data_IF_888202327611
#
_entry.id   IF_888202327611
#
_cell.length_a   1.000
_cell.length_b   1.000
_cell.length_c   1.000
_cell.angle_alpha   90.00
_cell.angle_beta   90.00
_cell.angle_gamma   90.00
#
_symmetry.space_group_name_H-M   'P 1'
#
loop_
_entity.id
_entity.type
_entity.pdbx_description
1 polymer ?
#
# COMPACT_ATOMS: atom_id res chain seq x y z
N UNK A 1 -6.92 8.92 12.18
CA UNK A 1 -7.11 7.44 11.50
C UNK A 1 -5.83 6.38 12.02
N UNK A 2 -5.94 5.75 13.43
CA UNK A 2 -4.77 4.60 13.70
C UNK A 2 -4.91 3.66 12.98
N UNK A 3 -4.07 2.73 12.90
CA UNK A 3 -4.20 1.12 12.27
C UNK A 3 -4.97 0.42 12.35
N UNK A 4 -5.32 0.17 13.71
CA UNK A 4 -6.56 -0.43 14.48
C UNK A 4 -8.01 0.12 13.46
N UNK A 5 -8.06 0.84 14.18
CA UNK A 5 -9.27 1.91 13.08
C UNK A 5 -9.55 0.72 11.58
N UNK A 6 -8.02 1.70 10.86
CA UNK A 6 -7.97 1.48 9.82
C UNK A 6 -8.37 0.00 9.30
N UNK A 7 -7.84 -0.93 9.91
CA UNK A 7 -8.24 -2.30 9.89
C UNK A 7 -9.55 -2.74 10.40
N UNK A 8 -10.19 -2.21 11.29
CA UNK A 8 -11.45 -2.76 12.00
C UNK A 8 -12.45 -1.69 10.79
N UNK A 9 -12.47 -0.99 9.88
CA UNK A 9 -13.10 -0.47 8.91
C UNK A 9 -13.14 -1.33 7.56
N UNK A 10 -12.04 -1.82 6.89
CA UNK A 10 -11.80 -2.74 6.45
C UNK A 10 -12.44 -4.28 6.70
N UNK A 11 -12.42 -4.57 7.58
CA UNK A 11 -13.07 -5.79 7.98
C UNK A 11 -14.90 -5.30 7.98
N UNK A 12 -15.50 -4.48 8.23
CA UNK A 12 -16.62 -3.81 8.40
C UNK A 12 -16.97 -3.61 6.83
N UNK A 13 -16.85 -3.05 5.98
CA UNK A 13 -17.18 -2.76 4.78
C UNK A 13 -16.55 -2.98 4.05
N UNK A 14 -17.31 -3.92 2.62
CA UNK A 14 -17.14 -4.22 1.78
C UNK A 14 -15.97 -3.48 0.46
N UNK A 15 -16.47 -2.12 0.95
CA UNK A 15 -15.97 -1.09 -0.22
C UNK A 15 -15.37 -0.09 0.60
N UNK A 16 -14.00 -0.03 -0.28
CA UNK A 16 -12.67 1.18 0.37
C UNK A 16 -13.47 2.40 0.64
N UNK A 17 -13.46 3.21 1.08
CA UNK A 17 -13.72 4.48 1.29
C UNK A 17 -13.31 5.44 -0.29
N UNK A 18 -14.01 5.85 -0.59
CA UNK A 18 -13.37 7.41 -1.93
C UNK A 18 -12.78 8.20 -1.26
N UNK A 19 -12.57 8.79 -0.30
CA UNK A 19 -11.75 9.57 -0.12
C UNK A 19 -10.27 9.56 0.39
N UNK A 20 -10.16 8.12 0.90
CA UNK A 20 -8.31 7.76 0.43
C UNK A 20 -7.32 7.71 -0.65
N UNK A 21 -6.62 8.20 -0.25
CA UNK A 21 -5.37 8.26 -1.44
C UNK A 21 -5.54 7.33 -2.23
N UNK A 22 -5.27 6.97 -3.17
CA UNK A 22 -4.96 5.62 -4.21
C UNK A 22 -4.37 5.05 -3.88
N UNK A 23 -2.72 5.34 -2.75
CA UNK A 23 -1.99 4.09 -1.70
C UNK A 23 -2.71 3.42 -0.72
N UNK A 24 -3.37 4.32 -0.18
CA UNK A 24 -4.44 3.83 1.07
C UNK A 24 -5.88 3.14 0.72
N UNK A 25 -6.22 3.18 -0.75
CA UNK A 25 -7.48 2.54 -1.43
C UNK A 25 -6.47 0.86 -1.64
N UNK A 26 -5.39 1.29 -2.21
CA UNK A 26 -4.50 -0.14 -2.52
C UNK A 26 -4.08 -1.11 -1.64
N UNK A 27 -3.99 -0.46 -0.33
CA UNK A 27 -3.78 -1.05 0.79
C UNK A 27 -4.50 -2.12 1.55
N UNK A 28 -5.58 -1.21 1.18
CA UNK A 28 -7.31 -1.55 1.56
C UNK A 28 -7.62 -2.87 0.70
N UNK A 29 -7.11 -3.05 -0.51
CA UNK A 29 -7.46 -4.15 -1.17
C UNK A 29 -6.37 -5.48 -1.27
N UNK A 30 -5.10 -4.97 -0.69
CA UNK A 30 -4.34 -5.78 -0.40
C UNK A 30 -4.28 -6.79 0.21
N UNK A 31 -4.61 -6.11 1.53
CA UNK A 31 -5.45 -6.59 2.76
C UNK A 31 -5.91 -7.35 2.96
N UNK A 32 -7.07 -7.46 1.82
CA UNK A 32 -8.27 -8.79 1.36
C UNK A 32 -7.95 -9.49 0.22
N UNK A 33 -6.48 -9.53 0.28
CA UNK A 33 -5.90 -10.68 -0.13
C UNK A 33 -6.12 -10.49 -2.08
N UNK A 34 -6.64 -9.18 -2.64
CA UNK A 34 -7.08 -8.67 -4.06
C UNK A 34 -6.02 -7.76 -4.30
N UNK A 35 -4.96 -8.99 -4.62
CA UNK A 35 -3.41 -8.01 -4.92
C UNK A 35 -3.74 -7.21 -6.12
N UNK A 36 -4.28 -7.75 -7.63
CA UNK A 36 -4.80 -7.49 -8.30
C UNK A 36 -5.50 -5.63 -8.56
N UNK A 37 -6.44 -5.53 -7.87
CA UNK A 37 -7.12 -4.21 -7.28
C UNK A 37 -6.37 -2.72 -7.22
N UNK A 38 -5.18 -3.86 -6.06
CA UNK A 38 -4.02 -2.88 -5.25
C UNK A 38 -3.33 -2.65 -6.34
N UNK A 39 -2.83 -3.24 -7.04
CA UNK A 39 -1.91 -2.84 -8.25
C UNK A 39 -2.31 -2.04 -9.36
N UNK A 40 -3.67 -2.70 -9.63
CA UNK A 40 -4.32 -1.52 -10.85
C UNK A 40 -3.98 -0.07 -10.13
N UNK A 41 -4.64 0.34 -8.88
CA UNK A 41 -5.04 1.66 -8.46
C UNK A 41 -3.90 2.25 -8.02
N UNK A 42 -2.61 1.76 -7.95
CA UNK A 42 -1.52 2.02 -7.64
C UNK A 42 -0.82 2.68 -9.53
N UNK A 43 -0.94 1.81 -10.37
CA UNK A 43 -0.50 1.86 -11.63
C UNK A 43 -0.81 2.92 -12.11
N UNK A 44 -1.95 3.56 -12.23
CA UNK A 44 -2.75 4.55 -12.17
C UNK A 44 -2.26 6.37 -11.84
N UNK A 45 -1.31 6.01 -10.56
CA UNK A 45 -1.18 7.10 -9.74
C UNK A 45 0.73 7.42 -9.92
N UNK A 46 0.12 8.76 -9.85
CA UNK A 46 2.15 9.51 -10.16
C UNK A 46 2.75 9.62 -9.01
N UNK A 47 1.94 9.60 -7.77
CA UNK A 47 2.38 10.45 -6.49
C UNK A 47 3.60 9.30 -5.52
N UNK A 48 4.35 9.58 -5.22
CA UNK A 48 5.39 8.77 -4.17
C UNK A 48 4.81 8.22 -3.31
N UNK A 49 3.56 7.78 -2.74
CA UNK A 49 3.03 7.52 -1.39
C UNK A 49 2.43 6.13 -2.43
N UNK A 50 1.83 6.23 -3.85
CA UNK A 50 1.06 5.11 -4.65
C UNK A 50 2.40 4.50 -5.11
N UNK A 51 3.91 4.85 -5.28
CA UNK A 51 4.41 4.60 -5.75
C UNK A 51 5.92 3.49 -4.52
N UNK A 52 5.70 4.42 -3.55
CA UNK A 52 5.73 3.29 -2.03
C UNK A 52 5.15 2.17 -1.91
N UNK A 53 3.60 2.03 -1.88
CA UNK A 53 2.80 0.66 -1.70
C UNK A 53 2.80 0.04 -3.09
N UNK A 54 3.23 0.12 -4.86
CA UNK A 54 3.78 -0.35 -5.80
C UNK A 54 5.06 -1.28 -5.76
N UNK A 55 6.08 -0.68 -4.83
CA UNK A 55 7.06 -1.20 -4.67
C UNK A 55 7.07 -2.49 -3.47
N UNK A 56 6.26 -2.25 -2.56
CA UNK A 56 5.74 -3.00 -2.28
C UNK A 56 5.05 -4.61 -2.21
N UNK A 57 4.00 -3.93 -3.57
CA UNK A 57 3.50 -5.15 -4.14
C UNK A 57 3.69 -5.63 -4.97
N UNK A 58 5.59 -5.14 -5.59
CA UNK A 58 5.80 -6.39 -6.42
C UNK A 58 6.75 -7.01 -6.12
N UNK A 59 7.13 -6.48 -4.52
CA UNK A 59 8.33 -7.48 -3.28
C UNK A 59 7.38 -8.48 -2.59
N UNK A 60 6.05 -8.23 -2.86
CA UNK A 60 4.67 -9.49 -1.89
C UNK A 60 4.75 -10.09 -3.24
N UNK A 61 4.93 -9.59 -4.42
CA UNK A 61 4.56 -11.03 -6.36
C UNK A 61 5.84 -11.63 -5.90
N UNK A 62 7.27 -10.98 -5.59
CA UNK A 62 8.84 -11.54 -6.20
C UNK A 62 9.29 -10.85 -6.92
N UNK A 63 8.99 -10.14 -7.50
CA UNK A 63 9.73 -9.17 -8.54
C UNK A 63 10.16 -8.33 -8.12
N UNK A 64 11.91 -8.47 -7.49
CA UNK A 64 11.89 -7.49 -6.71
C UNK A 64 13.27 -6.26 -7.88
N UNK A 65 13.17 -6.65 -8.78
CA UNK A 65 13.80 -5.73 -9.71
C UNK A 65 12.86 -4.49 -9.81
N UNK A 66 12.11 -4.98 -9.85
CA UNK A 66 10.74 -4.23 -10.36
C UNK A 66 10.20 -2.95 -8.70
N UNK A 67 10.04 -3.68 -7.73
CA UNK A 67 9.79 -3.41 -6.64
C UNK A 67 11.31 -2.20 -6.35
N UNK A 68 12.28 -2.73 -6.45
CA UNK A 68 14.09 -1.74 -6.69
C UNK A 68 13.47 -0.19 -7.32
N UNK A 69 12.94 -0.47 -8.41
CA UNK A 69 12.73 0.35 -9.26
C UNK A 69 11.58 1.32 -8.29
N UNK A 70 10.64 1.51 -8.55
CA UNK A 70 9.46 1.72 -7.20
C UNK A 70 9.77 2.28 -5.99
N UNK A 71 10.82 1.69 -5.46
CA UNK A 71 11.63 2.40 -4.16
C UNK A 71 12.07 3.28 -4.00
N UNK A 72 12.84 3.49 -5.52
CA UNK A 72 13.31 4.86 -5.81
C UNK A 72 12.67 5.71 -6.14
N UNK A 73 11.62 5.34 -6.88
CA UNK A 73 10.72 6.28 -7.51
C UNK A 73 9.83 6.57 -6.15
N UNK A 74 9.68 6.41 -5.28
CA UNK A 74 8.83 6.49 -3.79
C UNK A 74 10.16 7.32 -2.88
N UNK A 75 11.07 7.48 -3.20
CA UNK A 75 12.12 7.77 -2.45
C UNK A 75 11.65 7.30 -0.76
N UNK A 76 11.68 6.14 -0.42
CA UNK A 76 11.64 5.33 -0.01
C UNK A 76 12.86 4.35 0.30
N UNK A 77 13.40 3.90 1.00
CA UNK A 77 14.56 2.17 1.19
C UNK A 77 13.49 1.26 1.08
N UNK A 78 14.41 0.46 0.76
CA UNK A 78 14.30 -1.04 0.89
C UNK A 78 13.70 -1.72 2.00
N UNK A 79 12.62 -1.68 2.25
CA UNK A 79 12.51 -2.50 3.77
C UNK A 79 13.12 -3.54 3.69
N UNK A 80 13.50 -4.11 5.06
CA UNK A 80 14.38 -5.12 5.49
C UNK A 80 13.56 -6.22 5.85
N UNK A 81 12.51 -6.15 6.70
CA UNK A 81 11.45 -6.57 7.42
C UNK A 81 10.23 -7.57 6.48
N UNK A 82 9.23 -8.24 7.57
CA UNK A 82 8.50 -8.84 6.86
C UNK A 82 7.23 -8.02 5.59
N UNK A 83 6.82 -8.59 4.99
CA UNK A 83 6.04 -8.31 4.27
C UNK A 83 5.25 -7.59 5.04
N UNK A 84 4.37 -8.15 5.96
CA UNK A 84 3.55 -7.69 6.88
C UNK A 84 3.64 -6.33 8.05
N UNK A 85 4.88 -6.82 8.06
CA UNK A 85 5.40 -5.30 8.97
C UNK A 85 5.73 -3.84 7.99
N UNK A 86 6.65 -4.41 6.49
CA UNK A 86 6.17 -3.26 5.96
C UNK A 86 4.84 -2.64 5.24
N UNK A 87 3.71 -3.15 5.19
CA UNK A 87 2.65 -3.24 5.00
C UNK A 87 2.17 -2.40 6.29
N UNK A 88 2.22 -2.42 7.27
CA UNK A 88 1.71 -2.21 8.62
C UNK A 88 2.26 -0.39 8.70
N UNK A 89 3.55 -0.59 8.78
CA UNK A 89 4.43 0.77 8.49
C UNK A 89 4.11 1.82 7.28
N UNK A 90 3.35 1.26 6.26
CA UNK A 90 3.00 2.24 5.17
C UNK A 90 1.85 2.89 5.13
N UNK A 91 0.91 1.43 5.62
CA UNK A 91 -0.67 2.15 6.30
C UNK A 91 -0.74 3.39 7.44
N UNK A 92 0.22 3.31 8.28
CA UNK A 92 0.47 3.53 9.41
C UNK A 92 0.95 5.20 9.37
N UNK A 93 2.14 5.19 8.22
CA UNK A 93 2.21 6.29 7.22
C UNK A 93 2.07 7.20 6.79
N UNK A 94 0.86 6.81 5.85
CA UNK A 94 -0.15 7.15 4.92
C UNK A 94 -1.44 7.60 5.94
N UNK A 95 -1.92 6.89 7.11
CA UNK A 95 -2.95 7.29 7.99
C UNK A 95 -2.56 8.59 8.60
N UNK A 96 -1.36 8.64 8.80
CA UNK A 96 -1.32 10.19 9.55
C UNK A 96 -1.24 11.37 7.79
N UNK A 97 -1.93 11.24 7.32
CA UNK A 97 -2.13 12.46 5.84
C UNK A 97 -3.16 12.95 5.85
N UNK A 98 -4.51 12.21 6.16
CA UNK A 98 -5.67 11.87 6.01
C UNK A 98 -6.75 12.79 7.41
#
# INVERSE_FOLDING_TARGET
>A
MILDEFIQLNQQQAKCPAYFSPALQALWYDYREDWHKAHEIVQNASDADSAWVHAYLHRKEGDLSNARYWYRRSNHPEFQGSLQQEWEQIAQTLLTKI
#
